data_IF_134340291395
#
_entry.id   IF_134340291395
#
_cell.length_a   1.000
_cell.length_b   1.000
_cell.length_c   1.000
_cell.angle_alpha   90.00
_cell.angle_beta   90.00
_cell.angle_gamma   90.00
#
_symmetry.space_group_name_H-M   'P 1'
#
loop_
_entity.id
_entity.type
_entity.pdbx_description
1 polymer ?
#
# COMPACT_ATOMS: atom_id res chain seq x y z
N UNK A 1 39.27 43.57 14.46
CA UNK A 1 39.00 42.28 15.01
C UNK A 1 37.78 41.61 15.39
N UNK A 2 37.43 42.21 16.55
CA UNK A 2 36.25 41.00 16.62
C UNK A 2 34.68 41.30 15.76
N UNK A 3 34.54 42.21 15.31
CA UNK A 3 33.69 42.32 14.02
C UNK A 3 34.20 41.44 13.07
N UNK A 4 34.90 41.00 12.22
CA UNK A 4 35.29 40.38 11.65
C UNK A 4 35.44 38.45 12.17
N UNK A 5 35.18 38.41 13.44
CA UNK A 5 34.78 37.06 14.01
C UNK A 5 33.93 36.28 14.40
N UNK A 6 32.69 38.11 14.53
CA UNK A 6 31.28 37.73 14.70
C UNK A 6 30.68 37.41 12.81
N UNK A 7 30.71 38.18 12.14
CA UNK A 7 30.52 38.19 10.75
C UNK A 7 30.86 36.63 9.95
N UNK A 8 31.56 35.65 10.79
CA UNK A 8 32.24 34.67 10.43
C UNK A 8 31.07 33.61 10.61
N UNK A 9 30.97 33.81 12.17
CA UNK A 9 30.03 33.34 12.96
C UNK A 9 28.69 32.95 12.35
N UNK A 10 27.99 34.23 12.47
CA UNK A 10 26.97 34.08 11.47
C UNK A 10 26.44 33.62 9.65
N UNK A 11 27.68 33.61 9.10
CA UNK A 11 28.07 33.46 8.08
C UNK A 11 27.50 31.93 8.35
N UNK A 12 28.34 30.91 8.97
CA UNK A 12 28.42 29.69 9.22
C UNK A 12 27.43 28.96 9.79
N UNK A 13 26.70 29.51 11.12
CA UNK A 13 25.53 29.70 11.13
C UNK A 13 24.26 29.63 10.05
N UNK A 14 24.12 30.29 9.11
CA UNK A 14 23.24 30.38 7.80
C UNK A 14 23.60 29.28 7.04
N UNK A 15 24.90 28.92 6.66
CA UNK A 15 25.77 28.01 5.96
C UNK A 15 24.89 26.72 6.74
N UNK A 16 24.99 26.03 7.77
CA UNK A 16 24.90 25.12 8.71
C UNK A 16 23.02 25.07 8.64
N UNK A 17 22.27 26.13 8.54
CA UNK A 17 21.10 26.23 8.44
C UNK A 17 20.32 26.10 7.09
N UNK A 18 20.73 26.31 6.14
CA UNK A 18 20.80 26.12 4.92
C UNK A 18 21.07 24.50 4.01
N UNK A 19 22.18 23.96 5.22
CA UNK A 19 22.06 22.47 4.70
C UNK A 19 21.13 21.60 5.30
N UNK A 20 20.27 22.22 6.48
CA UNK A 20 19.45 21.23 7.32
C UNK A 20 17.92 21.35 6.28
N UNK A 21 17.94 22.56 5.18
CA UNK A 21 16.62 22.96 4.60
C UNK A 21 16.83 21.67 3.13
N UNK A 22 17.68 20.68 3.16
CA UNK A 22 17.59 19.82 1.80
C UNK A 22 16.42 18.89 2.15
N UNK A 23 15.24 19.16 1.93
CA UNK A 23 14.33 18.27 1.90
C UNK A 23 14.57 16.87 1.49
N UNK A 24 14.50 16.13 1.95
CA UNK A 24 14.52 14.47 1.35
C UNK A 24 12.77 14.57 0.50
N UNK A 25 13.14 14.22 -0.90
CA UNK A 25 12.07 14.12 -2.04
C UNK A 25 11.88 12.76 -2.04
N UNK A 26 10.90 11.96 -1.04
CA UNK A 26 10.79 10.62 -1.33
C UNK A 26 9.90 10.19 -3.03
N UNK A 27 10.37 10.41 -3.91
CA UNK A 27 9.97 10.12 -4.87
C UNK A 27 9.72 8.37 -4.97
N UNK A 28 8.31 8.24 -5.23
CA UNK A 28 7.64 6.97 -5.61
C UNK A 28 7.83 6.39 -6.80
N UNK A 29 9.01 5.18 -6.41
CA UNK A 29 9.77 4.67 -7.50
C UNK A 29 8.66 3.68 -8.51
N UNK A 30 7.62 3.98 -9.01
CA UNK A 30 7.16 3.00 -10.01
C UNK A 30 7.59 1.96 -11.11
N UNK A 31 7.46 0.58 -10.82
CA UNK A 31 8.35 -0.32 -12.02
C UNK A 31 7.48 -1.04 -12.61
N UNK A 32 7.65 -1.17 -13.63
CA UNK A 32 6.79 -2.36 -14.26
C UNK A 32 7.61 -3.39 -15.01
N UNK A 33 7.50 -4.79 -14.20
CA UNK A 33 7.84 -6.01 -14.67
C UNK A 33 7.63 -6.37 -15.91
N UNK A 34 8.18 -6.24 -16.98
CA UNK A 34 7.85 -6.52 -18.25
C UNK A 34 7.81 -7.77 -18.65
N UNK A 35 8.53 -9.00 -17.92
CA UNK A 35 8.14 -10.41 -17.73
C UNK A 35 7.06 -11.27 -17.73
N UNK A 36 6.53 -10.79 -16.31
CA UNK A 36 4.95 -10.92 -15.99
C UNK A 36 3.51 -10.65 -17.01
N UNK A 37 3.14 -11.58 -17.34
CA UNK A 37 2.13 -12.00 -18.77
C UNK A 37 0.94 -10.33 -17.89
N UNK A 38 1.10 -9.53 -19.05
CA UNK A 38 0.10 -8.51 -18.96
C UNK A 38 -0.84 -8.89 -19.66
N UNK A 39 -2.50 -7.99 -18.49
CA UNK A 39 -3.95 -8.49 -19.34
C UNK A 39 -4.18 -7.72 -19.27
N UNK A 40 -4.97 -7.32 -19.92
CA UNK A 40 -5.79 -5.64 -20.04
C UNK A 40 -6.12 -5.45 -19.20
N UNK A 41 -6.74 -6.70 -18.04
CA UNK A 41 -7.43 -6.62 -16.63
C UNK A 41 -6.11 -7.01 -15.02
N UNK A 42 -5.75 -7.34 -15.90
CA UNK A 42 -4.07 -7.34 -14.93
C UNK A 42 -3.08 -6.23 -15.09
N UNK A 43 -2.79 -4.94 -15.06
CA UNK A 43 -1.97 -3.97 -15.22
C UNK A 43 -1.61 -2.57 -14.39
N UNK A 44 -1.78 -3.62 -12.70
CA UNK A 44 -1.43 -2.40 -12.15
C UNK A 44 0.13 -2.49 -11.65
N UNK A 45 0.12 -0.63 -11.68
CA UNK A 45 2.04 -0.89 -11.84
C UNK A 45 2.44 -1.33 -10.01
N UNK A 46 3.47 -1.85 -9.60
CA UNK A 46 3.86 -1.77 -8.49
C UNK A 46 4.53 -0.50 -8.18
N UNK A 47 3.99 -0.67 -6.66
CA UNK A 47 4.93 0.72 -5.92
C UNK A 47 5.80 -0.10 -5.00
N UNK A 48 6.90 0.15 -4.80
CA UNK A 48 8.15 -0.47 -4.62
C UNK A 48 8.41 0.64 -3.36
N UNK A 49 8.44 -0.21 -2.52
CA UNK A 49 9.29 0.08 -0.64
C UNK A 49 10.78 -0.63 -1.04
N UNK A 50 12.05 0.19 -1.02
CA UNK A 50 12.89 -0.76 -1.56
C UNK A 50 13.60 -1.42 -0.62
N UNK A 51 13.74 -2.65 -0.42
CA UNK A 51 13.91 -3.49 0.69
C UNK A 51 15.17 -4.43 -0.73
N UNK A 52 16.19 -4.78 0.06
CA UNK A 52 17.90 -4.77 -0.79
C UNK A 52 16.95 -6.55 -1.43
N UNK A 53 17.32 -6.67 -3.07
CA UNK A 53 17.90 -7.49 -3.77
C UNK A 53 16.73 -8.29 -4.49
N UNK A 54 15.42 -7.73 -4.06
CA UNK A 54 14.37 -8.49 -4.67
C UNK A 54 13.17 -7.61 -4.98
N UNK A 55 12.49 -7.71 -6.25
CA UNK A 55 11.45 -6.81 -6.49
C UNK A 55 10.10 -7.14 -6.15
N UNK A 56 9.93 -6.84 -4.80
CA UNK A 56 8.13 -7.47 -3.95
C UNK A 56 7.67 -5.87 -3.60
N UNK A 57 6.62 -5.79 -4.45
CA UNK A 57 5.26 -4.91 -4.36
C UNK A 57 4.37 -4.72 -2.81
N UNK A 58 5.35 -4.13 -1.99
CA UNK A 58 4.84 -4.16 -0.55
C UNK A 58 3.91 -3.09 -0.25
N UNK A 59 2.89 -3.67 0.36
CA UNK A 59 1.67 -2.94 0.60
C UNK A 59 1.52 -2.62 2.27
N UNK A 60 1.12 -1.37 2.63
CA UNK A 60 1.03 -1.19 4.44
C UNK A 60 -0.47 -1.23 4.79
N UNK A 61 -0.93 -2.26 5.23
CA UNK A 61 -2.38 -1.66 5.36
C UNK A 61 -2.41 -1.61 7.68
N UNK A 62 -3.25 -0.60 7.36
CA UNK A 62 -2.88 0.08 8.87
C UNK A 62 -4.87 -0.88 9.27
N UNK A 63 -4.76 -1.14 10.13
CA UNK A 63 -5.94 -1.78 11.15
C UNK A 63 -6.24 -0.97 12.45
N UNK A 64 -7.35 -1.62 12.63
CA UNK A 64 -8.24 -0.70 14.04
C UNK A 64 -9.28 -1.69 14.26
N UNK A 65 -9.31 -2.14 15.57
CA UNK A 65 -10.09 -2.85 16.26
C UNK A 65 -11.04 -1.85 18.05
N UNK A 66 -11.76 -2.01 17.74
CA UNK A 66 -13.11 -0.93 18.63
C UNK A 66 -12.70 0.72 18.55
N UNK A 67 -11.74 1.05 17.20
CA UNK A 67 -11.38 1.95 17.31
C UNK A 67 -10.12 3.01 17.13
N UNK A 68 -9.13 1.93 18.16
CA UNK A 68 -7.93 1.75 18.74
C UNK A 68 -7.23 1.07 17.41
N UNK A 69 -6.19 2.22 16.93
CA UNK A 69 -5.09 1.36 15.70
C UNK A 69 -3.88 0.31 16.54
N UNK A 70 -4.09 -0.58 15.44
CA UNK A 70 -3.07 -1.82 16.10
C UNK A 70 -1.74 -1.93 15.18
N UNK A 71 -1.48 -3.25 15.23
CA UNK A 71 -0.04 -3.13 14.76
C UNK A 71 -0.15 -3.36 12.97
N UNK A 72 0.62 -2.23 12.06
CA UNK A 72 0.32 -2.37 10.57
C UNK A 72 0.62 -3.93 10.13
N UNK A 73 -0.11 -3.82 9.03
CA UNK A 73 0.55 -5.35 8.18
C UNK A 73 0.89 -5.14 6.87
N UNK A 74 2.37 -6.18 6.54
CA UNK A 74 2.89 -5.91 5.51
C UNK A 74 2.38 -7.15 4.83
N UNK A 75 1.34 -6.97 3.35
CA UNK A 75 1.10 -7.80 2.01
C UNK A 75 1.77 -7.20 0.71
N UNK A 76 1.34 -7.94 -0.27
CA UNK A 76 1.60 -7.69 -1.28
C UNK A 76 0.38 -7.29 -2.43
N UNK A 77 0.88 -6.38 -2.82
CA UNK A 77 -0.06 -5.94 -3.92
C UNK A 77 -1.04 -6.95 -5.18
N UNK A 78 -1.80 -6.64 -5.64
CA UNK A 78 -2.19 -7.80 -6.98
C UNK A 78 -1.48 -6.55 -8.06
N UNK A 79 -1.46 -7.10 -8.84
CA UNK A 79 -1.79 -6.35 -10.53
C UNK A 79 -3.12 -6.02 -10.91
N UNK A 80 -4.20 -6.70 -10.11
CA UNK A 80 -5.54 -6.61 -10.80
C UNK A 80 -6.40 -5.95 -9.89
N UNK A 81 -7.50 -5.51 -10.47
CA UNK A 81 -8.16 -4.33 -9.41
C UNK A 81 -8.22 -2.90 -9.18
N UNK A 82 -8.21 -2.18 -8.32
CA UNK A 82 -7.79 -0.88 -8.24
C UNK A 82 -6.30 -0.49 -8.12
N UNK A 83 -5.83 0.35 -8.26
CA UNK A 83 -4.77 0.92 -7.84
C UNK A 83 -4.75 1.21 -6.29
N UNK A 84 -4.06 0.93 -5.32
CA UNK A 84 -3.91 1.76 -4.07
C UNK A 84 -3.36 2.78 -3.61
N UNK A 85 -3.79 4.53 -2.96
CA UNK A 85 -3.49 5.17 -3.09
C UNK A 85 -1.83 4.87 -2.20
N UNK A 86 -0.98 5.88 -3.16
CA UNK A 86 0.25 5.96 -2.57
C UNK A 86 0.73 6.61 -0.89
N UNK A 87 -0.70 7.54 -0.30
CA UNK A 87 -0.79 8.22 1.13
C UNK A 87 -2.06 7.47 1.76
N UNK A 88 -1.46 7.53 2.58
CA UNK A 88 -2.06 6.72 4.16
C UNK A 88 -3.75 8.02 4.22
N UNK A 89 -3.53 8.82 3.93
CA UNK A 89 -4.66 9.88 4.43
C UNK A 89 -5.70 9.74 3.32
N UNK A 90 -5.26 9.15 1.79
CA UNK A 90 -6.38 9.34 1.15
C UNK A 90 -6.60 7.52 1.40
N UNK A 91 -6.51 6.71 1.78
CA UNK A 91 -6.68 5.42 1.58
C UNK A 91 -8.25 5.63 2.53
N UNK A 92 -9.09 4.89 2.07
CA UNK A 92 -10.72 4.70 2.77
C UNK A 92 -10.41 3.29 4.06
N UNK A 93 -10.93 3.81 4.88
CA UNK A 93 -11.13 2.45 6.23
C UNK A 93 -12.53 1.88 5.97
N UNK A 94 -12.07 0.56 5.43
CA UNK A 94 -13.24 -0.53 5.41
C UNK A 94 -13.49 -1.52 6.57
N UNK A 95 -14.38 -1.86 7.13
CA UNK A 95 -14.23 -3.37 7.67
C UNK A 95 -14.35 -4.61 6.95
N UNK A 96 -13.59 -5.34 7.72
CA UNK A 96 -12.72 -6.44 7.17
C UNK A 96 -13.60 -7.70 7.85
N UNK A 97 -14.17 -8.24 6.70
CA UNK A 97 -14.95 -9.81 7.17
C UNK A 97 -14.59 -11.06 6.87
N UNK A 98 -14.50 -11.98 7.26
CA UNK A 98 -14.68 -12.99 6.72
C UNK A 98 -15.49 -13.50 5.63
N UNK A 99 -15.00 -13.86 4.59
CA UNK A 99 -15.78 -14.89 3.72
C UNK A 99 -16.52 -16.14 3.75
N UNK A 100 -17.47 -16.21 3.46
CA UNK A 100 -18.36 -17.71 4.02
C UNK A 100 -18.80 -18.27 2.38
N UNK A 101 -18.25 -19.40 1.46
CA UNK A 101 -17.14 -19.77 2.31
C UNK A 101 -16.23 -19.34 2.87
N UNK A 102 -14.68 -19.88 3.78
CA UNK A 102 -13.81 -18.77 3.98
C UNK A 102 -12.64 -19.07 3.05
N UNK A 103 -12.73 -19.76 2.08
CA UNK A 103 -11.43 -20.25 0.90
C UNK A 103 -12.42 -18.81 -0.50
N UNK A 104 -13.83 -18.54 -0.23
CA UNK A 104 -14.17 -17.66 -1.63
C UNK A 104 -13.79 -18.09 -3.21
N UNK A 105 -13.60 -19.44 -3.01
CA UNK A 105 -14.00 -19.80 -3.84
C UNK A 105 -15.43 -20.43 -4.81
N UNK A 106 -16.14 -19.99 -4.25
CA UNK A 106 -16.86 -19.80 -4.35
C UNK A 106 -18.20 -18.80 -3.85
N UNK A 107 -19.50 -17.86 -4.71
CA UNK A 107 -20.28 -17.45 -4.18
C UNK A 107 -20.79 -17.56 -2.73
N UNK A 108 -20.92 -16.51 -2.05
CA UNK A 108 -22.14 -16.20 -0.64
C UNK A 108 -23.31 -16.09 -0.75
N UNK A 109 -24.49 -16.85 -0.04
CA UNK A 109 -25.33 -16.49 -0.17
C UNK A 109 -25.82 -15.05 0.84
N UNK A 110 -24.90 -14.98 1.43
CA UNK A 110 -25.09 -13.44 2.33
C UNK A 110 -24.09 -12.50 1.68
N UNK A 111 -24.76 -11.33 1.13
CA UNK A 111 -24.22 -9.81 0.26
C UNK A 111 -23.88 -9.21 1.61
N UNK A 112 -22.16 -8.99 1.03
CA UNK A 112 -21.59 -7.93 2.03
C UNK A 112 -21.52 -7.08 1.51
N UNK A 113 -21.68 -5.87 1.80
CA UNK A 113 -21.39 -4.23 1.32
C UNK A 113 -20.34 -3.20 1.76
N UNK A 114 -19.26 -2.57 0.63
CA UNK A 114 -18.73 -1.62 1.72
C UNK A 114 -17.68 -2.32 2.50
N UNK A 115 -17.47 -3.75 2.63
CA UNK A 115 -16.41 -4.32 3.24
C UNK A 115 -15.21 -5.03 2.12
N UNK A 116 -13.62 -5.16 3.29
CA UNK A 116 -12.84 -5.93 2.92
C UNK A 116 -13.53 -7.38 3.31
N UNK A 117 -13.29 -8.11 1.51
CA UNK A 117 -12.86 -9.52 2.05
C UNK A 117 -11.96 -10.03 2.12
N UNK A 118 -12.05 -11.11 3.57
CA UNK A 118 -10.92 -11.79 4.24
C UNK A 118 -11.44 -13.44 3.97
N UNK A 119 -10.04 -14.04 2.78
CA UNK A 119 -10.17 -15.26 2.59
C UNK A 119 -8.71 -15.92 2.84
N UNK A 120 -9.07 -17.45 2.88
CA UNK A 120 -7.97 -18.28 3.48
C UNK A 120 -7.08 -18.75 2.32
N UNK A 121 -5.63 -18.64 1.57
CA UNK A 121 -5.31 -18.86 0.94
C UNK A 121 -5.45 -20.92 0.55
N UNK A 122 -5.40 -21.15 -0.93
CA UNK A 122 -5.58 -22.31 -1.24
C UNK A 122 -7.20 -22.38 -2.15
N UNK A 123 -7.38 -24.01 -2.59
CA UNK A 123 -8.42 -24.47 -3.69
C UNK A 123 -8.60 -23.85 -4.75
N UNK A 124 -8.53 -22.87 -5.10
CA UNK A 124 -8.81 -21.75 -6.08
C UNK A 124 -7.60 -20.40 -6.47
N UNK A 125 -7.65 -19.71 -7.40
CA UNK A 125 -6.40 -18.46 -8.00
C UNK A 125 -6.80 -17.48 -6.87
N UNK A 126 -5.67 -16.54 -6.97
CA UNK A 126 -6.29 -15.30 -6.22
C UNK A 126 -7.25 -14.49 -6.72
N UNK A 127 -7.28 -14.74 -8.04
CA UNK A 127 -8.44 -13.70 -9.55
C UNK A 127 -9.51 -14.47 -9.37
N UNK A 128 -9.58 -15.73 -8.94
CA UNK A 128 -11.29 -16.13 -8.91
C UNK A 128 -11.87 -15.85 -7.28
N UNK A 129 -10.62 -15.87 -6.23
CA UNK A 129 -11.60 -15.39 -5.22
C UNK A 129 -11.73 -13.62 -5.58
N UNK A 130 -11.06 -13.11 -6.12
CA UNK A 130 -11.59 -11.69 -6.65
C UNK A 130 -13.03 -11.47 -7.16
N UNK A 131 -12.52 -12.05 -8.32
CA UNK A 131 -14.33 -12.31 -8.97
C UNK A 131 -15.34 -12.92 -7.99
N UNK A 132 -15.15 -13.52 -6.99
CA UNK A 132 -16.32 -13.97 -6.34
C UNK A 132 -16.87 -13.01 -5.07
N UNK A 133 -15.49 -12.44 -4.84
CA UNK A 133 -15.79 -11.72 -3.38
C UNK A 133 -16.71 -9.91 -4.34
N UNK A 134 -16.11 -9.47 -5.49
CA UNK A 134 -16.54 -8.66 -6.30
C UNK A 134 -18.12 -8.73 -6.76
N UNK A 135 -18.38 -10.32 -7.39
CA UNK A 135 -19.89 -10.80 -7.19
C UNK A 135 -20.61 -10.50 -5.92
N UNK A 136 -20.35 -10.71 -5.18
CA UNK A 136 -20.78 -10.33 -4.31
C UNK A 136 -20.97 -8.93 -3.44
N UNK A 137 -20.54 -7.87 -4.12
CA UNK A 137 -20.55 -6.61 -3.84
C UNK A 137 -19.17 -6.42 -2.41
N UNK A 138 -18.30 -7.09 -2.37
CA UNK A 138 -17.14 -7.18 -1.56
C UNK A 138 -16.10 -6.23 -2.78
N UNK A 139 -15.50 -5.04 -1.54
CA UNK A 139 -14.37 -4.75 -2.19
C UNK A 139 -13.04 -5.79 -1.56
N UNK A 140 -12.06 -6.00 -2.69
CA UNK A 140 -11.47 -7.46 -2.25
C UNK A 140 -10.11 -6.72 -1.93
N UNK A 141 -9.38 -7.05 -1.33
CA UNK A 141 -7.90 -5.88 -0.90
C UNK A 141 -7.34 -7.43 -0.17
N UNK A 142 -5.91 -8.20 -0.61
CA UNK A 142 -5.31 -8.91 -1.00
C UNK A 142 -3.79 -8.37 -0.04
#
# INVERSE_FOLDING_TARGET
MAISVAIRRIISSLLIVSLLIVSVSADDVTRDDDSAPKSPSCNNKFQLTEYLDGEISLVKVKNWVDGAEGESIVGLSARFGTSLPSEEDKAHKFSAVFTNPLNCCTPSSVKLSNAIALSVRGDCAFTEKAQVADSGVLRAYW
#
